data_IF_345385325322
#
_entry.id   IF_345385325322
#
_cell.length_a   1.000
_cell.length_b   1.000
_cell.length_c   1.000
_cell.angle_alpha   90.00
_cell.angle_beta   90.00
_cell.angle_gamma   90.00
#
_symmetry.space_group_name_H-M   'P 1'
#
loop_
_entity.id
_entity.type
_entity.pdbx_description
1 polymer ?
#
# COMPACT_ATOMS: atom_id res chain seq x y z
N UNK A 1 27.43 35.22 -17.99
CA UNK A 1 26.04 34.25 -18.69
C UNK A 1 26.53 32.61 -18.41
N UNK A 2 27.31 32.32 -17.70
CA UNK A 2 27.98 30.56 -17.39
C UNK A 2 27.21 30.33 -15.94
N UNK A 3 26.51 31.44 -14.66
CA UNK A 3 26.09 31.28 -13.89
C UNK A 3 24.53 31.19 -14.06
N UNK A 4 24.28 32.01 -14.96
CA UNK A 4 23.06 32.42 -15.16
C UNK A 4 22.42 30.76 -16.25
N UNK A 5 22.91 30.18 -16.56
CA UNK A 5 22.72 29.11 -17.19
C UNK A 5 22.28 27.25 -16.03
N UNK A 6 23.24 27.54 -14.98
CA UNK A 6 23.46 26.72 -13.83
C UNK A 6 22.04 26.60 -13.16
N UNK A 7 21.50 28.41 -12.71
CA UNK A 7 20.38 28.56 -12.10
C UNK A 7 19.41 28.46 -12.69
N UNK A 8 19.30 28.90 -13.81
CA UNK A 8 17.94 28.35 -14.60
C UNK A 8 17.67 26.52 -14.79
N UNK A 9 18.92 25.81 -15.02
CA UNK A 9 18.76 24.36 -15.06
C UNK A 9 18.46 23.85 -13.56
N UNK A 10 18.86 24.44 -12.37
CA UNK A 10 18.26 24.59 -11.00
C UNK A 10 16.98 24.42 -10.87
N UNK A 11 16.70 25.45 -11.17
CA UNK A 11 14.76 26.37 -11.24
C UNK A 11 14.38 24.61 -11.91
N UNK A 12 14.57 24.77 -12.73
CA UNK A 12 13.87 23.71 -14.35
C UNK A 12 14.07 22.47 -13.17
N UNK A 13 14.98 21.71 -12.64
CA UNK A 13 14.91 20.31 -11.83
C UNK A 13 14.17 19.94 -10.58
N UNK A 14 13.70 21.64 -10.34
CA UNK A 14 12.61 21.08 -8.80
C UNK A 14 11.02 21.09 -9.89
N UNK A 15 10.84 21.16 -11.18
CA UNK A 15 9.55 21.22 -11.61
C UNK A 15 9.45 19.91 -12.15
N UNK A 16 9.91 19.41 -12.01
CA UNK A 16 10.42 17.69 -12.94
C UNK A 16 9.25 17.06 -11.24
N UNK A 17 7.72 16.57 -11.84
CA UNK A 17 7.76 15.33 -10.89
C UNK A 17 8.72 14.17 -10.63
N UNK A 18 8.97 13.81 -9.55
CA UNK A 18 10.10 12.67 -9.05
C UNK A 18 9.21 11.41 -10.11
N UNK A 19 9.50 11.26 -10.75
CA UNK A 19 9.35 9.39 -11.45
C UNK A 19 10.09 8.96 -10.66
N UNK A 20 9.24 8.93 -9.29
CA UNK A 20 8.73 7.49 -8.75
C UNK A 20 8.05 6.27 -9.59
N UNK A 21 8.84 5.53 -10.25
CA UNK A 21 8.30 4.74 -10.98
C UNK A 21 9.28 3.46 -11.41
N UNK A 22 9.49 2.84 -10.14
CA UNK A 22 9.11 1.42 -10.03
C UNK A 22 7.97 0.39 -10.41
N UNK A 23 7.01 1.08 -10.89
CA UNK A 23 5.64 0.02 -10.91
C UNK A 23 6.32 -1.01 -11.96
N UNK A 24 7.02 -1.57 -12.08
CA UNK A 24 7.75 -2.93 -12.58
C UNK A 24 7.21 -3.93 -11.62
N UNK A 25 6.23 -4.44 -11.89
CA UNK A 25 5.30 -5.23 -12.96
C UNK A 25 3.78 -5.75 -12.68
N UNK A 26 3.03 -5.63 -13.21
CA UNK A 26 1.89 -6.28 -13.03
C UNK A 26 1.00 -5.53 -14.42
N UNK A 27 0.73 -6.67 -15.58
CA UNK A 27 0.13 -6.98 -16.34
C UNK A 27 -0.41 -5.55 -17.23
N UNK A 28 0.07 -5.61 -18.28
CA UNK A 28 -0.52 -5.48 -19.37
C UNK A 28 -1.66 -4.09 -19.20
N UNK A 29 -2.36 -3.23 -19.64
CA UNK A 29 -3.06 -2.32 -20.17
C UNK A 29 -4.45 -1.70 -19.69
N UNK A 30 -4.18 -2.21 -18.47
CA UNK A 30 -5.69 -1.79 -17.52
C UNK A 30 -5.03 -1.10 -16.29
N UNK A 31 -5.67 -0.03 -15.53
CA UNK A 31 -4.98 0.52 -14.71
C UNK A 31 -4.58 0.04 -13.29
N UNK A 32 -3.82 -0.51 -12.64
CA UNK A 32 -3.41 -1.02 -11.17
C UNK A 32 -4.59 -1.69 -10.83
N UNK A 33 -4.74 -2.90 -10.89
CA UNK A 33 -5.45 -3.72 -9.99
C UNK A 33 -5.25 -3.96 -8.37
N UNK A 34 -5.40 -3.42 -7.51
CA UNK A 34 -4.92 -3.54 -6.00
C UNK A 34 -6.25 -4.38 -5.37
N UNK A 35 -5.75 -5.39 -4.42
CA UNK A 35 -6.72 -5.98 -3.50
C UNK A 35 -5.90 -6.02 -2.21
N UNK A 36 -6.40 -6.10 -1.41
CA UNK A 36 -5.95 -6.11 0.42
C UNK A 36 -6.94 -6.74 0.88
N UNK A 37 -5.91 -8.00 1.15
CA UNK A 37 -6.40 -9.10 1.71
C UNK A 37 -5.88 -8.49 3.48
N UNK A 38 -7.00 -9.33 4.34
CA UNK A 38 -6.42 -9.15 5.56
C UNK A 38 -7.77 -9.88 6.70
N UNK A 39 -6.53 -10.13 7.91
CA UNK A 39 -7.45 -11.24 9.17
C UNK A 39 -7.19 -10.08 9.81
N UNK A 40 -8.84 -10.15 10.67
CA UNK A 40 -8.59 -9.38 12.37
C UNK A 40 -9.73 -10.24 12.96
N UNK A 41 -9.05 -10.02 14.16
CA UNK A 41 -10.03 -10.65 15.25
C UNK A 41 -10.53 -9.56 16.47
N UNK A 42 -10.12 -8.86 16.26
CA UNK A 42 -10.71 -7.58 17.08
C UNK A 42 -11.17 -5.95 16.25
N UNK A 43 -10.60 -6.09 14.82
CA UNK A 43 -11.03 -5.26 13.70
C UNK A 43 -9.69 -4.35 13.80
N UNK A 44 -8.83 -4.18 14.20
CA UNK A 44 -7.78 -3.26 14.77
C UNK A 44 -7.30 -3.59 12.84
N UNK A 45 -7.14 -4.45 12.40
CA UNK A 45 -6.43 -4.64 11.11
C UNK A 45 -7.14 -4.27 10.00
N UNK A 46 -8.51 -4.59 10.53
CA UNK A 46 -9.62 -3.92 9.38
C UNK A 46 -9.70 -2.55 9.48
N UNK A 47 -9.39 -1.82 10.08
CA UNK A 47 -9.53 -0.29 10.04
C UNK A 47 -8.01 0.22 9.12
N UNK A 48 -6.88 -0.81 9.08
CA UNK A 48 -5.57 -0.44 8.67
C UNK A 48 -5.94 -0.66 6.87
N UNK A 49 -6.74 -2.03 7.27
CA UNK A 49 -6.98 -2.59 5.43
C UNK A 49 -8.12 -1.19 4.54
N UNK A 50 -9.01 -1.09 5.29
CA UNK A 50 -9.68 0.19 4.54
C UNK A 50 -9.19 0.85 4.55
N UNK A 51 -7.99 1.42 5.26
CA UNK A 51 -7.25 2.48 4.77
C UNK A 51 -6.43 2.72 3.50
N UNK A 52 -5.88 1.18 3.54
CA UNK A 52 -5.05 0.90 2.06
C UNK A 52 -5.67 1.18 0.62
N UNK A 53 -7.11 0.29 1.06
CA UNK A 53 -7.66 0.36 0.20
C UNK A 53 -8.30 1.99 -0.26
N UNK A 54 -8.82 2.83 0.46
CA UNK A 54 -8.93 3.89 -0.07
C UNK A 54 -7.49 4.63 -0.50
N UNK A 55 -6.39 4.67 -0.50
CA UNK A 55 -5.04 5.35 -0.85
C UNK A 55 -4.97 4.54 -2.13
N UNK A 56 -4.87 3.34 -2.41
CA UNK A 56 -4.35 2.39 -3.84
C UNK A 56 -5.89 2.30 -4.80
N UNK A 57 -7.13 2.67 -4.57
CA UNK A 57 -8.00 2.18 -4.49
C UNK A 57 -8.27 0.78 -5.12
N UNK A 58 -7.88 0.42 -3.97
CA UNK A 58 -8.56 -0.35 -4.14
C UNK A 58 -9.36 -1.69 -3.53
N UNK A 59 -9.74 -3.02 -3.93
CA UNK A 59 -10.58 -3.66 -3.14
C UNK A 59 -9.70 -4.40 -1.72
N UNK A 60 -10.73 -4.48 -1.02
CA UNK A 60 -10.66 -4.98 0.47
C UNK A 60 -11.38 -6.65 0.42
N UNK A 61 -10.46 -7.52 1.11
CA UNK A 61 -11.24 -9.08 1.10
C UNK A 61 -11.24 -9.38 2.75
N UNK A 62 -11.37 -9.49 3.56
CA UNK A 62 -11.61 -10.69 4.56
C UNK A 62 -11.48 -11.75 4.52
N UNK A 63 -9.99 -12.48 5.25
CA UNK A 63 -9.64 -13.69 5.27
C UNK A 63 -10.37 -14.38 6.76
N UNK A 64 -11.40 -15.45 6.25
CA UNK A 64 -12.02 -16.31 7.56
C UNK A 64 -11.03 -17.24 8.03
N UNK A 65 -10.77 -17.62 9.51
CA UNK A 65 -10.19 -18.32 9.73
C UNK A 65 -10.91 -19.87 9.96
N UNK A 66 -10.02 -20.43 9.77
CA UNK A 66 -10.77 -22.37 9.74
C UNK A 66 -11.59 -22.59 11.17
N UNK A 67 -10.68 -22.14 11.80
CA UNK A 67 -10.74 -22.00 13.37
C UNK A 67 -10.86 -21.22 14.14
N UNK A 68 -11.50 -21.32 15.13
CA UNK A 68 -11.78 -19.55 15.86
C UNK A 68 -10.67 -18.88 16.86
N UNK A 69 -10.57 -18.00 16.34
CA UNK A 69 -9.19 -17.28 17.29
C UNK A 69 -9.30 -16.63 18.64
N UNK A 70 -10.07 -18.32 19.30
CA UNK A 70 -10.60 -17.82 20.60
C UNK A 70 -9.03 -17.86 21.59
N UNK A 71 -9.02 -16.80 22.19
CA UNK A 71 -8.06 -16.51 23.53
C UNK A 71 -7.38 -17.31 24.22
N UNK A 72 -8.44 -18.88 24.30
CA UNK A 72 -7.97 -19.54 25.40
C UNK A 72 -7.47 -20.81 24.54
N UNK A 73 -7.56 -20.84 23.97
CA UNK A 73 -6.26 -22.36 22.97
C UNK A 73 -5.26 -22.04 22.88
N UNK A 74 -4.47 -21.36 23.81
CA UNK A 74 -2.63 -21.12 24.20
C UNK A 74 -2.49 -21.58 25.94
N UNK A 75 -3.61 -22.18 26.61
CA UNK A 75 -3.24 -22.53 27.79
C UNK A 75 -3.07 -24.28 27.55
N UNK A 76 -1.92 -24.52 27.19
CA UNK A 76 -1.80 -26.22 27.01
C UNK A 76 -1.49 -26.51 28.61
N UNK A 77 -2.48 -27.98 28.38
CA UNK A 77 -2.55 -28.47 29.79
C UNK A 77 -1.36 -28.36 30.98
N UNK A 78 -1.61 -28.33 32.23
CA UNK A 78 -0.68 -28.49 33.35
C UNK A 78 -1.52 -29.14 34.32
#
# INVERSE_FOLDING_TARGET
MKGVFVLMACLLAVFLPQQDCDAACIGDGGGKKVLVAYFSVSGNTRAAAEHIASVTDGDVWSIEPVLPCSRSVARGGG
#
